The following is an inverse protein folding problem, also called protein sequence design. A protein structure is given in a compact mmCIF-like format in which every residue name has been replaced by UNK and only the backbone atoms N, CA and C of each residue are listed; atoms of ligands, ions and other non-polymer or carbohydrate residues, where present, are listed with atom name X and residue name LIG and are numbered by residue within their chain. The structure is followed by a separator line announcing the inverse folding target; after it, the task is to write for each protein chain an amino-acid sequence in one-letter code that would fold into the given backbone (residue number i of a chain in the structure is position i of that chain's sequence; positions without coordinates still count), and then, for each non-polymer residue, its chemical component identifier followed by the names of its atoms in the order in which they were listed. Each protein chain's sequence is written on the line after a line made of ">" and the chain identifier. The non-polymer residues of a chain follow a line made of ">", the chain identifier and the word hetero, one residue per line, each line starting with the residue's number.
data_IF_794804995190
#
_entry.id   IF_794804995190
#
_cell.length_a   1.000
_cell.length_b   1.000
_cell.length_c   1.000
_cell.angle_alpha   90.00
_cell.angle_beta   90.00
_cell.angle_gamma   90.00
#
_symmetry.space_group_name_H-M   'P 1'
#
loop_
_entity.id
_entity.type
_entity.pdbx_description
1 polymer ?
#
# COMPACT_ATOMS: atom_id res chain seq x y z
N UNK A 1 -5.51 12.15 -5.74
CA UNK A 1 -5.39 13.10 -5.43
C UNK A 1 -5.22 13.24 -3.96
N UNK A 2 -4.23 14.16 -3.17
CA UNK A 2 -4.07 14.15 -1.85
C UNK A 2 -4.46 15.17 -1.20
N UNK A 3 -5.47 15.00 -0.14
CA UNK A 3 -6.24 15.83 0.74
C UNK A 3 -5.40 15.52 1.93
N UNK A 4 -4.80 16.66 2.26
CA UNK A 4 -4.08 16.98 3.57
C UNK A 4 -5.53 17.34 5.04
N UNK A 5 -5.71 16.66 5.40
CA UNK A 5 -6.92 16.67 6.48
C UNK A 5 -6.20 18.05 7.69
N UNK A 6 -5.40 17.49 8.24
CA UNK A 6 -4.27 18.63 8.45
C UNK A 6 -2.76 18.39 8.84
N UNK A 7 -2.25 19.10 9.70
CA UNK A 7 -1.17 19.07 9.78
C UNK A 7 -0.06 17.78 10.19
N UNK A 8 -0.37 17.08 10.58
CA UNK A 8 -0.44 15.55 10.67
C UNK A 8 -0.64 14.36 10.25
N UNK A 9 -2.04 14.79 9.35
CA UNK A 9 -2.90 13.80 8.91
C UNK A 9 -2.44 13.95 7.06
N UNK A 10 -1.51 13.49 6.42
CA UNK A 10 -2.58 13.10 5.27
C UNK A 10 -3.38 11.94 4.65
N UNK A 11 -3.90 12.20 3.58
CA UNK A 11 -5.02 10.87 3.09
C UNK A 11 -4.62 11.12 1.29
N UNK A 12 -4.87 10.13 1.29
CA UNK A 12 -4.64 9.91 -0.34
C UNK A 12 -5.98 8.58 -0.73
N UNK A 13 -5.93 8.92 -1.98
CA UNK A 13 -7.12 7.91 -2.67
C UNK A 13 -6.46 8.24 -4.15
N UNK A 14 -6.55 6.65 -5.10
CA UNK A 14 -5.94 6.92 -6.44
C UNK A 14 -7.24 5.68 -6.85
N UNK A 15 -6.91 6.05 -8.18
CA UNK A 15 -7.38 4.88 -8.68
C UNK A 15 -7.16 4.53 -10.36
N UNK A 16 -6.98 3.06 -10.59
CA UNK A 16 -6.98 2.78 -11.82
C UNK A 16 -7.34 1.92 -12.76
N UNK A 17 -7.83 2.02 -14.15
CA UNK A 17 -8.50 1.85 -15.02
C UNK A 17 -7.64 1.02 -16.37
N UNK A 18 -7.92 -0.04 -16.76
CA UNK A 18 -7.14 -0.66 -17.63
C UNK A 18 -7.83 -2.14 -18.35
N UNK A 19 -8.35 -1.76 -19.37
CA UNK A 19 -8.87 -3.33 -20.20
C UNK A 19 -8.29 -4.38 -20.49
N UNK A 20 -8.54 -5.49 -19.69
CA UNK A 20 -8.01 -6.86 -19.76
C UNK A 20 -8.18 -7.47 -21.40
N UNK A 21 -8.42 -7.53 -21.94
CA UNK A 21 -8.89 -8.08 -23.39
C UNK A 21 -7.57 -8.18 -24.01
N UNK A 22 -6.50 -8.08 -24.20
CA UNK A 22 -5.51 -8.68 -24.43
C UNK A 22 -4.95 -10.24 -24.75
N UNK A 23 -4.94 -10.67 -24.94
CA UNK A 23 -4.37 -12.09 -25.25
C UNK A 23 -3.85 -12.80 -24.20
N UNK A 24 -2.45 -12.20 -23.57
CA UNK A 24 -1.42 -12.05 -23.05
C UNK A 24 -1.47 -11.48 -21.52
N UNK A 25 -2.75 -10.14 -21.54
CA UNK A 25 -3.17 -9.91 -20.09
C UNK A 25 -3.88 -10.74 -19.73
N UNK A 26 -5.27 -11.63 -20.62
CA UNK A 26 -5.70 -12.49 -19.93
C UNK A 26 -5.54 -13.93 -19.15
N UNK A 27 -3.96 -14.27 -19.52
CA UNK A 27 -3.34 -15.38 -19.52
C UNK A 27 -2.95 -15.21 -17.88
N UNK A 28 -2.60 -13.85 -17.45
CA UNK A 28 -1.66 -13.31 -16.06
C UNK A 28 -3.14 -12.53 -15.68
N UNK A 29 -4.63 -12.74 -15.60
CA UNK A 29 -5.41 -12.64 -14.71
C UNK A 29 -6.13 -11.10 -14.84
N UNK A 30 -5.23 -10.63 -16.30
CA UNK A 30 -5.52 -8.83 -16.12
C UNK A 30 -4.59 -7.45 -16.12
N UNK A 31 -2.87 -8.74 -15.44
CA UNK A 31 -2.04 -7.80 -15.00
C UNK A 31 -0.89 -7.62 -16.24
N UNK A 32 -0.69 -6.27 -16.30
CA UNK A 32 0.76 -6.33 -17.00
C UNK A 32 1.94 -5.40 -16.08
N UNK A 33 3.03 -5.16 -17.14
CA UNK A 33 3.85 -4.03 -16.62
C UNK A 33 3.44 -2.27 -15.89
N UNK A 34 2.35 -2.10 -16.76
CA UNK A 34 2.21 -0.86 -16.59
C UNK A 34 0.64 -1.31 -15.50
N UNK A 35 -0.20 -2.34 -15.37
CA UNK A 35 -1.32 -2.31 -14.67
C UNK A 35 -0.88 -3.53 -13.73
N UNK A 36 -0.56 -3.69 -12.76
CA UNK A 36 -0.19 -4.96 -11.70
C UNK A 36 -1.17 -5.42 -10.55
N UNK A 37 -2.67 -4.75 -11.49
CA UNK A 37 -3.86 -5.25 -10.71
C UNK A 37 -4.62 -6.22 -11.85
N UNK A 38 -5.77 -7.11 -10.93
CA UNK A 38 -6.63 -7.94 -11.73
C UNK A 38 -7.64 -7.55 -12.36
N UNK A 39 -8.75 -8.14 -12.91
CA UNK A 39 -9.71 -7.35 -13.96
C UNK A 39 -9.58 -6.03 -14.73
N UNK A 40 -10.24 -5.29 -14.75
CA UNK A 40 -10.61 -3.98 -15.47
C UNK A 40 -10.27 -2.75 -14.49
N UNK A 41 -10.43 -2.93 -13.35
CA UNK A 41 -10.08 -1.58 -12.38
C UNK A 41 -9.22 -2.13 -11.19
N UNK A 42 -9.29 -0.93 -10.30
CA UNK A 42 -8.35 -1.05 -8.91
C UNK A 42 -8.57 0.16 -8.50
N UNK A 43 -8.57 0.15 -6.61
CA UNK A 43 -8.46 1.40 -5.93
C UNK A 43 -7.79 1.32 -4.92
N UNK A 44 -6.61 2.29 -4.66
CA UNK A 44 -6.03 2.70 -3.51
C UNK A 44 -6.03 3.72 -2.46
N UNK A 45 -6.13 3.83 -1.52
CA UNK A 45 -6.46 3.96 -0.27
C UNK A 45 -5.39 4.30 1.36
N UNK A 46 -5.21 5.45 1.40
CA UNK A 46 -4.46 5.45 2.83
C UNK A 46 -4.49 6.47 3.44
N UNK A 47 -3.82 6.56 4.45
CA UNK A 47 -3.89 7.85 5.36
C UNK A 47 -1.89 8.01 6.48
N UNK A 48 -1.73 8.50 6.05
CA UNK A 48 -0.05 8.95 7.17
C UNK A 48 -0.52 9.97 8.26
N UNK A 49 -0.18 9.01 9.43
CA UNK A 49 -0.51 10.45 10.31
C UNK A 49 1.06 10.38 11.30
N UNK A 50 1.40 11.62 11.68
CA UNK A 50 2.51 11.91 12.31
C UNK A 50 2.30 12.08 13.76
N UNK A 51 2.63 11.45 14.34
CA UNK A 51 2.28 11.04 16.16
C UNK A 51 3.14 12.50 16.57
N UNK A 52 4.44 12.42 16.29
CA UNK A 52 5.18 13.40 17.16
C UNK A 52 6.29 13.47 16.00
N UNK A 53 7.65 14.31 16.40
CA UNK A 53 8.68 14.32 15.74
C UNK A 53 9.88 13.30 15.48
N UNK A 54 9.30 12.22 16.17
CA UNK A 54 10.10 10.75 16.12
C UNK A 54 9.55 9.71 15.51
N UNK A 55 7.60 9.66 15.57
CA UNK A 55 7.19 8.76 15.36
C UNK A 55 6.31 9.14 14.16
N UNK A 56 5.95 8.16 13.14
CA UNK A 56 5.06 8.00 12.38
C UNK A 56 4.18 6.81 11.65
N UNK A 57 2.71 7.03 11.44
CA UNK A 57 1.64 5.64 11.54
C UNK A 57 1.93 6.24 9.55
N UNK A 58 1.39 5.32 9.45
CA UNK A 58 1.01 4.89 7.80
C UNK A 58 0.09 3.39 7.63
N UNK A 59 -1.78 3.85 7.14
CA UNK A 59 -1.99 2.43 6.50
C UNK A 59 -2.49 2.52 5.22
N UNK A 60 -2.63 1.40 4.20
CA UNK A 60 -3.05 1.92 2.87
C UNK A 60 -3.73 0.32 3.08
N UNK A 61 -5.16 0.41 1.97
CA UNK A 61 -5.88 -0.30 1.61
C UNK A 61 -5.74 -0.35 -0.27
N UNK A 62 -6.08 -1.49 -0.48
CA UNK A 62 -6.10 -1.89 -1.91
C UNK A 62 -6.77 -2.69 -2.22
N UNK A 63 -8.18 -2.26 -3.43
CA UNK A 63 -8.91 -3.54 -3.72
C UNK A 63 -8.92 -3.16 -5.39
N UNK A 64 -9.66 -4.53 -5.58
CA UNK A 64 -9.00 -4.97 -7.54
C UNK A 64 -10.37 -5.08 -7.75
N UNK A 65 -10.49 -5.48 -9.11
CA UNK A 65 -11.95 -6.19 -9.95
C UNK A 65 -11.62 -8.06 -10.17
N UNK A 66 -10.29 -8.05 -9.74
CA UNK A 66 -10.46 -9.54 -9.20
C UNK A 66 -10.51 -9.92 -7.86
N UNK A 67 -10.97 -9.33 -7.06
CA UNK A 67 -11.41 -9.38 -5.73
C UNK A 67 -10.66 -9.61 -4.85
N UNK A 68 -9.24 -9.16 -5.45
CA UNK A 68 -7.69 -8.86 -4.54
C UNK A 68 -7.98 -7.48 -3.56
N UNK A 69 -7.92 -8.26 -1.69
CA UNK A 69 -7.71 -7.08 -0.88
C UNK A 69 -6.30 -6.74 -0.43
N UNK A 70 -5.39 -6.01 -0.42
CA UNK A 70 -4.60 -5.68 -0.13
C UNK A 70 -4.83 -5.03 1.18
N UNK A 71 -4.00 -4.91 2.53
CA UNK A 71 -4.20 -4.05 3.49
C UNK A 71 -2.56 -4.00 4.12
N UNK A 72 -1.97 -2.89 4.20
CA UNK A 72 -0.43 -2.25 4.81
C UNK A 72 -0.47 -1.35 6.11
N UNK A 73 0.20 -2.08 6.74
CA UNK A 73 0.21 -0.73 8.54
C UNK A 73 1.73 -1.04 9.08
N UNK A 74 2.27 0.26 8.98
CA UNK A 74 3.50 0.70 8.98
C UNK A 74 3.63 1.59 10.59
N UNK A 75 4.85 1.59 11.28
CA UNK A 75 5.26 2.29 12.33
C UNK A 75 6.54 2.59 11.77
N UNK A 76 6.78 3.92 11.75
CA UNK A 76 8.27 4.40 11.51
C UNK A 76 8.74 5.36 12.73
N UNK A 77 9.78 4.99 13.60
CA UNK A 77 10.48 5.28 14.91
C UNK A 77 11.73 5.71 14.66
N UNK A 78 12.03 6.76 15.32
CA UNK A 78 13.80 7.50 15.00
C UNK A 78 13.93 7.73 16.36
N UNK A 79 15.18 6.56 16.51
CA UNK A 79 15.34 6.13 18.09
C UNK A 79 16.21 7.27 17.92
N UNK A 80 17.29 7.47 16.82
CA UNK A 80 18.29 8.88 16.92
C UNK A 80 18.50 9.40 15.83
N UNK A 81 18.56 11.04 15.72
CA UNK A 81 18.78 11.47 14.38
C UNK A 81 19.80 10.54 13.62
N UNK A 82 18.95 10.49 12.21
CA UNK A 82 19.19 9.66 11.43
C UNK A 82 19.32 7.55 11.46
N UNK A 83 18.52 7.31 12.39
CA UNK A 83 18.34 6.11 12.74
C UNK A 83 16.82 5.76 12.87
N UNK A 84 16.50 5.07 11.81
CA UNK A 84 14.84 4.87 11.66
C UNK A 84 15.03 3.32 11.63
N UNK A 85 13.90 2.96 12.57
CA UNK A 85 13.15 1.58 12.79
C UNK A 85 11.99 1.46 12.17
N UNK A 86 11.32 0.71 11.06
CA UNK A 86 10.35 0.63 10.73
C UNK A 86 9.71 -0.93 10.89
N UNK A 87 8.54 -1.24 11.37
CA UNK A 87 7.90 -2.71 11.47
C UNK A 87 6.47 -2.31 10.71
N UNK A 88 6.54 -3.47 9.60
CA UNK A 88 5.31 -3.02 8.79
C UNK A 88 4.34 -4.94 8.64
N UNK A 89 3.44 -4.32 8.95
CA UNK A 89 2.43 -5.61 8.81
C UNK A 89 1.52 -5.83 7.36
N UNK A 90 1.16 -6.82 6.69
CA UNK A 90 0.90 -6.72 5.40
C UNK A 90 -0.34 -7.91 5.59
N UNK A 91 -1.71 -7.95 5.67
CA UNK A 91 -2.69 -8.63 4.69
C UNK A 91 -2.66 -8.62 3.33
N UNK A 92 -3.39 -9.90 2.79
CA UNK A 92 -3.71 -10.14 1.91
C UNK A 92 -5.13 -11.08 2.08
N UNK A 93 -5.86 -10.78 0.94
CA UNK A 93 -7.24 -11.38 0.73
C UNK A 93 -7.24 -11.93 -0.86
N UNK A 94 -7.95 -12.78 -1.46
CA UNK A 94 -7.79 -13.06 -2.85
C UNK A 94 -9.04 -14.13 -3.34
N UNK A 95 -9.10 -14.76 -4.15
CA UNK A 95 -10.73 -15.37 -4.42
C UNK A 95 -9.92 -16.72 -4.09
N UNK A 96 -8.64 -16.98 -3.49
CA UNK A 96 -8.41 -18.24 -3.70
C UNK A 96 -7.55 -18.46 -2.15
N UNK A 97 -7.02 -17.91 -1.73
CA UNK A 97 -6.22 -17.57 -0.51
C UNK A 97 -5.86 -15.68 0.26
N UNK A 98 -5.96 -16.66 1.30
CA UNK A 98 -5.33 -15.24 2.77
C UNK A 98 -3.94 -15.37 3.20
N UNK A 99 -3.78 -14.14 3.47
CA UNK A 99 -2.18 -14.11 4.39
C UNK A 99 -2.02 -13.26 5.19
N UNK A 100 -0.97 -13.30 6.13
CA UNK A 100 -0.03 -12.57 6.74
C UNK A 100 1.14 -12.11 6.30
N UNK A 101 1.65 -10.76 6.40
CA UNK A 101 2.86 -11.13 5.94
C UNK A 101 3.35 -9.80 7.09
N UNK A 102 4.82 -9.06 6.55
CA UNK A 102 5.83 -8.29 7.65
C UNK A 102 6.77 -7.83 7.30
N UNK A 103 6.83 -6.78 7.82
CA UNK A 103 9.03 -6.45 7.52
C UNK A 103 9.32 -5.71 8.39
N UNK A 104 10.67 -6.26 9.04
CA UNK A 104 11.27 -5.16 10.22
C UNK A 104 12.47 -4.56 9.37
N UNK A 105 12.09 -3.21 9.16
CA UNK A 105 13.15 -2.23 7.94
C UNK A 105 13.94 -1.80 9.31
N UNK A 106 15.65 -1.32 9.45
CA UNK A 106 16.90 -0.55 9.78
C UNK A 106 17.05 0.40 8.59
N UNK A 107 16.75 2.03 8.93
CA UNK A 107 17.53 2.61 7.89
C UNK A 107 18.45 3.96 8.65
N UNK A 108 19.71 3.71 8.53
CA UNK A 108 20.63 4.85 9.14
C UNK A 108 21.32 5.70 8.01
N UNK A 109 21.26 6.94 7.99
CA UNK A 109 22.14 7.87 7.27
C UNK A 109 23.62 8.33 7.88
N UNK A 110 24.56 8.86 7.08
CA UNK A 110 25.32 8.56 7.51
C UNK A 110 26.03 10.24 7.07
#
# INVERSE_FOLDING_TARGET
>A
MDVNASEQLSLFVMGGWGTSDDVTDALNGGQNFYKNWGGDWAVWGGASYQVNDKTALNLQASYDDAETLGVVANVAYTVVPGFVVTAEVDYYDTPVDDGIGGILRFQRSF
#
